data_IF_443428733637
#
_entry.id   IF_443428733637
#
_cell.length_a   1.000
_cell.length_b   1.000
_cell.length_c   1.000
_cell.angle_alpha   90.00
_cell.angle_beta   90.00
_cell.angle_gamma   90.00
#
_symmetry.space_group_name_H-M   'P 1'
#
loop_
_entity.id
_entity.type
_entity.pdbx_description
1 polymer ?
#
# COMPACT_ATOMS: atom_id res chain seq x y z
N UNK A 1 72.44 62.53 -10.27
CA UNK A 1 72.68 62.63 -8.81
C UNK A 1 71.44 62.67 -7.77
N UNK A 2 71.45 61.67 -7.51
CA UNK A 2 70.65 61.40 -6.08
C UNK A 2 70.90 59.80 -5.52
N UNK A 3 71.32 59.12 -4.92
CA UNK A 3 71.88 58.29 -4.24
C UNK A 3 70.76 57.76 -3.46
N UNK A 4 69.74 56.38 -3.69
CA UNK A 4 69.06 56.14 -2.88
C UNK A 4 70.26 54.90 -2.06
N UNK A 5 70.52 54.61 -0.98
CA UNK A 5 70.92 53.89 -0.68
C UNK A 5 69.39 52.48 0.04
N UNK A 6 69.56 51.27 -0.57
CA UNK A 6 69.22 50.16 0.36
C UNK A 6 70.11 50.19 1.58
N UNK A 7 69.65 50.13 2.62
CA UNK A 7 69.49 49.73 3.70
C UNK A 7 68.28 48.37 3.71
N UNK A 8 69.39 46.80 4.12
CA UNK A 8 69.04 46.27 3.97
C UNK A 8 68.65 45.94 5.20
N UNK A 9 67.04 44.98 5.45
CA UNK A 9 66.66 44.72 6.87
C UNK A 9 66.90 43.61 7.18
N UNK A 10 67.26 43.10 8.48
CA UNK A 10 67.48 41.77 8.67
C UNK A 10 66.11 41.22 8.73
N UNK A 11 66.23 39.50 7.76
CA UNK A 11 65.27 38.62 7.72
C UNK A 11 65.23 38.10 9.32
N UNK A 12 63.79 38.22 9.96
CA UNK A 12 63.95 37.62 11.27
C UNK A 12 62.73 36.86 11.24
N UNK A 13 63.54 35.75 11.09
CA UNK A 13 63.06 33.90 11.62
C UNK A 13 61.80 33.14 10.57
N UNK A 14 61.91 32.97 10.02
CA UNK A 14 61.25 32.22 9.51
C UNK A 14 59.77 31.10 10.31
N UNK A 15 58.89 31.67 10.46
CA UNK A 15 57.93 30.78 11.60
C UNK A 15 57.49 29.59 11.29
N UNK A 16 58.30 28.29 11.97
CA UNK A 16 57.21 27.46 12.04
C UNK A 16 56.43 26.86 11.86
N UNK A 17 56.17 26.54 10.59
CA UNK A 17 54.65 26.49 10.18
C UNK A 17 53.63 25.46 11.10
N UNK A 18 53.66 25.04 12.07
CA UNK A 18 53.24 23.79 13.11
C UNK A 18 52.04 24.78 14.21
N UNK A 19 52.21 26.13 14.58
CA UNK A 19 51.51 26.88 15.06
C UNK A 19 50.37 26.56 14.58
N UNK A 20 49.28 26.55 15.36
CA UNK A 20 47.86 26.20 15.61
C UNK A 20 47.08 28.02 14.82
N UNK A 21 47.02 28.02 13.66
CA UNK A 21 46.88 29.31 13.00
C UNK A 21 45.39 29.60 13.47
N UNK A 22 45.02 30.52 14.25
CA UNK A 22 44.18 31.08 15.10
C UNK A 22 43.13 31.42 13.75
N UNK A 23 42.92 31.00 12.58
CA UNK A 23 42.22 30.88 11.62
C UNK A 23 40.78 30.05 12.21
N UNK A 24 39.73 31.17 12.68
CA UNK A 24 38.56 29.76 12.62
C UNK A 24 38.20 29.53 11.98
N UNK A 25 38.43 28.96 10.93
CA UNK A 25 38.30 27.61 10.07
C UNK A 25 39.11 26.54 10.62
N UNK A 26 39.78 26.50 11.86
CA UNK A 26 39.83 25.42 12.60
C UNK A 26 38.74 24.51 13.58
N UNK A 27 37.61 25.80 13.97
CA UNK A 27 36.41 25.35 14.37
C UNK A 27 35.36 24.58 13.69
N UNK A 28 35.60 23.27 13.41
CA UNK A 28 34.52 22.16 12.83
C UNK A 28 33.74 21.93 14.08
N UNK A 29 32.92 22.70 14.53
CA UNK A 29 31.44 22.14 15.18
C UNK A 29 30.98 21.05 14.29
N UNK A 30 31.85 19.87 14.45
CA UNK A 30 31.15 18.07 14.65
C UNK A 30 29.62 18.70 15.63
N UNK A 31 28.86 18.78 14.75
CA UNK A 31 27.31 18.88 14.98
C UNK A 31 27.22 17.68 16.58
N UNK A 32 26.57 18.48 17.63
CA UNK A 32 26.79 17.60 18.51
C UNK A 32 26.27 16.46 18.70
N UNK A 33 25.61 15.88 17.75
CA UNK A 33 25.06 14.80 17.11
C UNK A 33 25.88 14.01 16.83
N UNK A 34 26.85 13.93 15.73
CA UNK A 34 28.13 13.20 15.25
C UNK A 34 29.16 12.98 16.81
N UNK A 35 29.59 14.10 17.58
CA UNK A 35 30.17 13.52 18.69
C UNK A 35 29.17 12.36 19.66
N UNK A 36 27.89 12.83 19.86
CA UNK A 36 26.79 11.61 21.23
C UNK A 36 27.26 10.76 20.18
N UNK A 37 27.15 10.27 18.76
CA UNK A 37 26.66 8.78 18.09
C UNK A 37 28.27 8.22 18.31
N UNK A 38 29.28 8.85 18.01
CA UNK A 38 30.68 8.63 18.13
C UNK A 38 31.27 7.95 19.26
N UNK A 39 30.85 8.43 20.73
CA UNK A 39 30.88 8.65 22.19
C UNK A 39 29.88 6.85 22.36
N UNK A 40 28.78 7.12 21.73
CA UNK A 40 27.77 5.78 22.11
C UNK A 40 28.71 4.58 22.11
N UNK A 41 28.04 3.51 23.07
CA UNK A 41 28.62 2.36 23.12
C UNK A 41 28.11 1.36 22.03
N UNK A 42 28.93 0.04 21.25
CA UNK A 42 28.54 -0.50 20.86
C UNK A 42 27.12 -0.85 20.46
N UNK A 43 26.75 -1.60 21.87
CA UNK A 43 25.22 -2.05 22.07
C UNK A 43 23.96 -1.30 21.74
N UNK A 44 24.17 0.09 22.12
CA UNK A 44 23.50 1.38 21.73
C UNK A 44 23.42 1.65 20.13
N UNK A 45 24.44 1.23 20.05
CA UNK A 45 25.10 1.42 18.02
C UNK A 45 23.85 0.32 17.72
N UNK A 46 24.16 -0.55 18.25
CA UNK A 46 23.75 -1.59 17.18
C UNK A 46 21.68 -1.41 17.77
N UNK A 47 21.40 -1.58 18.57
CA UNK A 47 20.20 -0.82 18.20
C UNK A 47 19.25 0.03 18.17
N UNK A 48 20.66 1.20 17.26
CA UNK A 48 19.85 2.56 16.53
C UNK A 48 19.74 1.92 15.44
N UNK A 49 20.70 0.81 14.65
CA UNK A 49 20.72 0.42 13.24
C UNK A 49 19.70 -0.57 13.25
N UNK A 50 19.13 -1.43 14.17
CA UNK A 50 18.25 -2.21 13.96
C UNK A 50 16.62 -1.41 14.00
N UNK A 51 16.68 -0.42 15.02
CA UNK A 51 15.52 0.66 14.62
C UNK A 51 15.38 1.00 12.74
N UNK A 52 16.60 1.39 12.88
CA UNK A 52 16.35 1.83 11.54
C UNK A 52 16.46 1.10 10.27
N UNK A 53 16.79 -0.39 10.23
CA UNK A 53 16.78 -1.44 10.00
C UNK A 53 14.81 -1.95 9.90
N UNK A 54 14.26 -1.65 11.07
CA UNK A 54 12.92 -1.69 10.80
C UNK A 54 12.05 -0.89 10.17
N UNK A 55 12.44 0.61 10.44
CA UNK A 55 12.05 1.31 9.31
C UNK A 55 12.07 1.30 8.12
N UNK A 56 13.12 1.08 7.51
CA UNK A 56 13.31 0.52 6.33
C UNK A 56 12.37 -0.99 5.81
N UNK A 57 12.55 -1.71 6.94
CA UNK A 57 11.51 -2.74 6.24
C UNK A 57 10.11 -1.98 5.79
N UNK A 58 9.22 -1.79 6.81
CA UNK A 58 8.14 -0.99 6.85
C UNK A 58 8.11 -0.44 5.64
N UNK A 59 9.22 0.92 5.25
CA UNK A 59 9.27 1.56 4.35
C UNK A 59 9.01 0.56 2.66
N UNK A 60 9.64 -0.08 2.31
CA UNK A 60 9.93 -1.01 1.91
C UNK A 60 8.63 -1.75 1.25
N UNK A 61 8.11 -2.73 2.72
CA UNK A 61 7.12 -3.27 2.21
C UNK A 61 5.48 -2.78 2.19
N UNK A 62 5.82 -1.44 2.42
CA UNK A 62 4.51 -0.42 1.68
C UNK A 62 5.46 0.25 0.45
N UNK A 63 6.35 0.31 0.14
CA UNK A 63 6.59 0.59 -1.02
C UNK A 63 6.34 -0.54 -1.67
N UNK A 64 6.24 -1.45 -1.74
CA UNK A 64 5.58 -2.60 -2.59
C UNK A 64 4.37 -2.77 -2.72
N UNK A 65 3.63 -2.73 -1.78
CA UNK A 65 2.32 -2.75 -1.68
C UNK A 65 1.55 -1.50 -2.38
N UNK A 66 2.07 -0.35 -1.42
CA UNK A 66 1.69 0.73 -2.71
C UNK A 66 2.00 1.24 -4.32
N UNK A 67 2.93 0.16 -5.52
CA UNK A 67 3.57 0.13 -5.79
C UNK A 67 2.83 -0.77 -7.24
N UNK A 68 2.24 -1.81 -6.40
CA UNK A 68 1.41 -3.07 -6.64
C UNK A 68 -0.06 -2.85 -6.66
N UNK A 69 -0.91 -1.89 -5.92
CA UNK A 69 -2.03 -1.87 -5.51
C UNK A 69 -2.40 -1.01 -6.81
N UNK A 70 -3.09 -2.25 -7.41
CA UNK A 70 -4.66 -1.51 -8.65
C UNK A 70 -6.16 -1.49 -7.92
N UNK A 71 -6.49 -1.00 -8.48
CA UNK A 71 -8.20 -1.29 -8.01
C UNK A 71 -8.89 -0.55 -9.27
N UNK A 72 -10.10 -1.04 -9.27
CA UNK A 72 -11.54 -0.40 -10.60
C UNK A 72 -12.56 -0.68 -9.38
N UNK A 73 -13.38 0.55 -9.96
CA UNK A 73 -14.44 0.66 -9.57
C UNK A 73 -15.68 0.72 -10.45
N UNK A 74 -16.80 0.14 -10.57
CA UNK A 74 -17.80 0.13 -11.61
C UNK A 74 -18.76 0.45 -10.80
N UNK A 75 -19.44 1.58 -10.53
CA UNK A 75 -20.80 2.09 -10.10
C UNK A 75 -21.65 2.02 -10.98
N UNK A 76 -22.81 1.43 -11.21
CA UNK A 76 -23.90 1.54 -12.05
C UNK A 76 -25.54 2.23 -11.11
N UNK A 77 -25.69 3.00 -12.23
CA UNK A 77 -27.11 3.86 -11.52
C UNK A 77 -28.14 3.41 -12.57
N UNK A 78 -29.18 4.06 -12.64
CA UNK A 78 -30.21 3.94 -13.34
C UNK A 78 -29.80 4.86 -14.33
N UNK A 79 -29.24 6.28 -14.34
CA UNK A 79 -28.58 6.91 -15.32
C UNK A 79 -27.67 6.59 -16.84
N UNK A 80 -26.51 5.79 -15.98
CA UNK A 80 -25.28 5.35 -16.36
C UNK A 80 -24.29 4.87 -15.46
N UNK A 81 -23.21 4.61 -16.16
CA UNK A 81 -22.43 4.12 -15.30
C UNK A 81 -21.05 5.18 -15.03
N UNK A 82 -20.20 4.46 -14.20
CA UNK A 82 -18.98 5.58 -13.72
C UNK A 82 -18.05 4.10 -13.52
N UNK A 83 -16.83 4.56 -13.77
CA UNK A 83 -15.67 3.51 -14.08
C UNK A 83 -14.88 4.06 -13.66
N UNK A 84 -14.07 4.13 -12.73
CA UNK A 84 -12.85 4.71 -11.72
C UNK A 84 -12.14 3.52 -11.62
N UNK A 85 -10.53 3.83 -12.61
CA UNK A 85 -9.44 2.90 -12.55
C UNK A 85 -8.26 3.92 -11.98
N UNK A 86 -7.86 2.89 -10.66
CA UNK A 86 -6.59 3.86 -10.42
C UNK A 86 -5.67 2.68 -10.72
N UNK A 87 -4.98 3.76 -11.76
CA UNK A 87 -3.54 2.48 -11.89
C UNK A 87 -2.18 2.23 -11.25
N UNK A 88 -1.62 1.33 -11.48
CA UNK A 88 -0.30 1.45 -10.70
C UNK A 88 0.63 2.08 -11.19
N UNK A 89 1.71 2.66 -10.55
CA UNK A 89 2.68 3.31 -10.99
C UNK A 89 3.16 3.39 -11.70
N UNK A 90 3.34 1.90 -12.27
CA UNK A 90 4.37 1.56 -13.56
C UNK A 90 3.69 0.74 -14.77
N UNK A 91 2.47 1.71 -14.62
CA UNK A 91 1.17 0.79 -15.72
C UNK A 91 1.94 1.64 -17.00
N UNK A 92 2.33 0.47 -17.87
CA UNK A 92 2.73 0.74 -19.21
C UNK A 92 1.54 0.50 -20.37
N UNK A 93 0.54 1.28 -21.08
CA UNK A 93 -0.38 0.77 -21.65
C UNK A 93 -0.24 0.11 -22.76
N UNK A 94 -1.02 -0.90 -23.15
CA UNK A 94 -0.10 -1.70 -24.60
C UNK A 94 -0.16 -0.73 -25.80
N UNK A 95 -1.15 -0.08 -26.07
CA UNK A 95 -0.74 0.26 -27.59
C UNK A 95 -0.39 1.80 -27.94
N UNK A 96 0.71 2.05 -27.02
CA UNK A 96 1.31 3.16 -26.73
C UNK A 96 2.96 2.75 -27.05
N UNK A 97 3.18 2.32 -28.03
CA UNK A 97 4.25 1.85 -28.61
C UNK A 97 5.42 2.88 -28.72
N UNK A 98 4.73 4.19 -29.20
CA UNK A 98 5.96 5.79 -29.70
C UNK A 98 5.07 6.49 -29.20
N UNK A 99 4.54 6.45 -27.21
CA UNK A 99 4.45 7.75 -26.49
C UNK A 99 5.68 8.50 -25.55
N UNK A 100 5.81 9.65 -26.17
CA UNK A 100 6.77 10.54 -25.76
C UNK A 100 7.24 10.48 -24.21
N UNK A 101 8.35 9.84 -23.94
CA UNK A 101 8.55 9.64 -22.04
C UNK A 101 8.19 10.47 -20.83
N UNK A 102 7.30 11.45 -21.53
CA UNK A 102 7.18 12.22 -20.15
C UNK A 102 5.64 12.81 -19.97
N UNK A 103 4.87 12.06 -20.40
CA UNK A 103 3.03 12.32 -20.39
C UNK A 103 2.79 11.87 -18.67
N UNK A 104 2.88 12.31 -17.87
CA UNK A 104 2.38 12.48 -16.45
C UNK A 104 1.14 11.86 -16.99
N UNK A 105 0.73 10.10 -16.91
CA UNK A 105 -0.75 10.08 -16.72
C UNK A 105 -1.23 9.78 -15.42
N UNK A 106 -2.66 10.63 -15.42
CA UNK A 106 -3.44 10.90 -14.46
C UNK A 106 -3.67 9.21 -13.89
N UNK A 107 -3.22 8.76 -12.29
CA UNK A 107 -3.54 7.75 -11.75
C UNK A 107 -4.61 7.17 -11.55
N UNK A 108 -5.68 8.18 -11.63
CA UNK A 108 -7.27 7.89 -11.42
C UNK A 108 -7.51 8.22 -12.46
N UNK A 109 -8.00 7.71 -13.15
CA UNK A 109 -8.95 7.51 -14.53
C UNK A 109 -10.41 7.17 -14.05
N UNK A 110 -11.35 8.16 -14.43
CA UNK A 110 -12.49 7.61 -14.31
C UNK A 110 -13.64 8.54 -15.33
N UNK A 111 -14.33 7.82 -16.13
CA UNK A 111 -14.91 7.10 -17.53
C UNK A 111 -16.11 7.21 -16.90
N UNK A 112 -17.33 7.82 -17.74
CA UNK A 112 -18.36 8.15 -17.38
C UNK A 112 -19.20 7.60 -18.31
N UNK A 113 -20.22 6.88 -18.59
CA UNK A 113 -20.75 6.09 -19.41
C UNK A 113 -22.75 6.38 -19.32
N UNK A 114 -23.05 6.67 -19.77
CA UNK A 114 -25.22 6.18 -19.78
C UNK A 114 -25.40 4.88 -20.06
N UNK A 115 -26.82 4.16 -19.79
CA UNK A 115 -26.76 3.12 -19.73
C UNK A 115 -27.11 2.54 -21.02
N UNK A 116 -27.31 2.99 -22.21
CA UNK A 116 -27.82 2.89 -23.62
C UNK A 116 -26.42 2.07 -23.78
N UNK A 117 -25.54 2.67 -23.65
CA UNK A 117 -24.07 2.65 -24.27
C UNK A 117 -23.44 1.03 -23.41
N UNK A 118 -24.04 0.43 -22.40
CA UNK A 118 -23.40 -0.56 -21.51
C UNK A 118 -24.31 -1.58 -22.95
N UNK A 119 -23.37 -2.36 -23.76
CA UNK A 119 -24.51 -3.79 -24.41
C UNK A 119 -24.21 -4.51 -23.57
N UNK A 120 -23.28 -5.42 -22.94
CA UNK A 120 -23.18 -6.76 -22.43
C UNK A 120 -21.84 -6.62 -21.72
N UNK A 121 -21.59 -8.18 -21.31
CA UNK A 121 -20.36 -8.43 -20.45
C UNK A 121 -20.42 -9.84 -21.22
N UNK A 122 -19.09 -10.27 -21.33
CA UNK A 122 -18.74 -11.87 -22.11
C UNK A 122 -17.74 -12.27 -20.99
N UNK A 123 -18.17 -13.72 -20.70
CA UNK A 123 -16.62 -14.20 -20.22
C UNK A 123 -16.20 -14.86 -20.85
N UNK A 124 -14.76 -14.32 -20.94
CA UNK A 124 -13.40 -14.68 -21.79
C UNK A 124 -12.32 -15.38 -21.47
N UNK A 125 -11.71 -16.59 -22.00
CA UNK A 125 -10.43 -17.27 -21.70
C UNK A 125 -9.51 -16.06 -21.66
N UNK A 126 -8.83 -15.92 -21.08
CA UNK A 126 -7.72 -14.69 -21.51
C UNK A 126 -6.21 -15.41 -21.43
N UNK A 127 -5.38 -15.45 -22.52
CA UNK A 127 -3.72 -15.68 -22.31
C UNK A 127 -3.00 -14.56 -22.26
N UNK A 128 -2.12 -14.49 -21.01
CA UNK A 128 -1.49 -13.46 -21.27
C UNK A 128 -0.16 -13.53 -21.72
N UNK A 129 0.51 -14.99 -22.18
CA UNK A 129 1.79 -15.05 -23.14
C UNK A 129 1.47 -14.58 -24.67
N UNK A 130 0.12 -14.89 -25.04
CA UNK A 130 -0.28 -14.99 -26.27
C UNK A 130 -0.57 -13.50 -27.06
N UNK A 131 0.25 -12.31 -26.73
CA UNK A 131 0.14 -10.88 -26.34
C UNK A 131 -0.93 -10.24 -26.46
N UNK A 132 -2.03 -11.37 -24.92
CA UNK A 132 -3.76 -10.74 -25.19
C UNK A 132 -4.15 -11.03 -25.93
N UNK A 133 -4.57 -12.18 -26.48
CA UNK A 133 -5.47 -12.66 -27.41
C UNK A 133 -6.63 -13.49 -26.33
N UNK A 134 -7.61 -13.05 -26.50
CA UNK A 134 -9.14 -13.79 -26.21
C UNK A 134 -9.14 -15.17 -27.00
N UNK A 135 -8.92 -16.41 -25.87
CA UNK A 135 -8.75 -17.26 -26.58
C UNK A 135 -10.04 -18.38 -26.96
N UNK A 136 -11.03 -17.96 -25.89
CA UNK A 136 -12.72 -18.08 -25.87
C UNK A 136 -13.40 -17.03 -26.16
N UNK A 137 -14.53 -17.05 -26.13
CA UNK A 137 -15.59 -16.55 -25.61
C UNK A 137 -16.67 -16.74 -25.42
N UNK A 138 -17.33 -17.38 -24.27
CA UNK A 138 -17.83 -17.79 -23.70
C UNK A 138 -19.41 -16.98 -23.70
N UNK A 139 -19.37 -15.59 -24.13
CA UNK A 139 -20.82 -14.60 -24.27
C UNK A 139 -21.31 -15.16 -25.46
N UNK A 140 -20.80 -15.16 -26.76
CA UNK A 140 -21.53 -14.95 -27.91
C UNK A 140 -22.61 -15.68 -28.45
N UNK A 141 -22.06 -16.95 -27.48
CA UNK A 141 -23.11 -18.52 -28.38
C UNK A 141 -22.95 -19.54 -27.10
N UNK A 142 -22.38 -18.90 -26.37
CA UNK A 142 -22.24 -20.15 -24.79
C UNK A 142 -23.96 -20.86 -24.30
N UNK A 143 -24.52 -21.84 -24.60
CA UNK A 143 -25.32 -22.50 -24.74
C UNK A 143 -25.65 -22.12 -22.86
N UNK A 144 -26.71 -21.23 -22.63
CA UNK A 144 -26.95 -20.36 -21.21
C UNK A 144 -26.93 -21.71 -20.48
N UNK A 145 -26.00 -22.09 -19.44
CA UNK A 145 -25.75 -23.66 -19.10
C UNK A 145 -26.36 -23.57 -18.13
N UNK A 146 -27.72 -24.69 -18.90
CA UNK A 146 -28.22 -25.94 -18.17
C UNK A 146 -28.66 -25.93 -16.83
N UNK A 147 -29.24 -25.03 -16.52
CA UNK A 147 -29.98 -24.46 -15.04
C UNK A 147 -31.15 -25.43 -15.49
N UNK A 148 -31.67 -25.38 -16.76
CA UNK A 148 -32.96 -25.67 -17.59
C UNK A 148 -32.79 -27.35 -18.24
N UNK A 149 -31.38 -27.67 -18.18
CA UNK A 149 -31.77 -29.04 -19.02
C UNK A 149 -31.39 -29.82 -17.33
N UNK A 150 -30.96 -29.33 -16.24
CA UNK A 150 -30.92 -30.10 -14.71
C UNK A 150 -32.40 -29.92 -14.67
N UNK A 151 -33.69 -29.15 -14.81
CA UNK A 151 -34.87 -29.15 -14.68
C UNK A 151 -35.52 -29.95 -15.49
N UNK A 152 -35.24 -30.99 -16.87
CA UNK A 152 -35.85 -30.85 -17.84
C UNK A 152 -35.52 -32.70 -17.69
N UNK A 153 -34.24 -32.77 -17.00
CA UNK A 153 -33.85 -34.18 -16.82
C UNK A 153 -34.52 -34.46 -15.74
N UNK A 154 -34.98 -33.57 -14.69
CA UNK A 154 -35.54 -33.66 -13.34
C UNK A 154 -37.53 -33.98 -13.98
N UNK A 155 -37.69 -33.27 -14.88
CA UNK A 155 -39.20 -33.36 -15.30
C UNK A 155 -39.91 -34.12 -16.22
N UNK A 156 -38.47 -34.87 -17.36
CA UNK A 156 -38.54 -35.32 -18.38
C UNK A 156 -38.87 -37.30 -17.35
N UNK A 157 -38.49 -37.63 -16.05
CA UNK A 157 -38.73 -38.27 -15.54
C UNK A 157 -39.91 -38.10 -14.73
N UNK A 158 -40.93 -37.43 -15.11
CA UNK A 158 -41.99 -36.78 -14.66
C UNK A 158 -42.93 -36.99 -15.61
N UNK A 159 -42.89 -36.88 -16.79
CA UNK A 159 -44.08 -37.17 -17.58
C UNK A 159 -43.67 -38.71 -18.34
N UNK A 160 -43.08 -39.65 -18.02
CA UNK A 160 -43.30 -41.04 -18.29
C UNK A 160 -45.09 -41.36 -18.19
N UNK A 161 -45.08 -41.87 -18.77
CA UNK A 161 -46.55 -42.84 -18.59
C UNK A 161 -46.98 -43.55 -17.60
N UNK A 162 -47.75 -42.73 -16.48
CA UNK A 162 -48.63 -42.98 -15.30
C UNK A 162 -48.18 -44.88 -14.19
N UNK A 163 -46.58 -44.76 -14.37
CA UNK A 163 -46.22 -46.17 -13.51
C UNK A 163 -46.16 -45.56 -12.06
N UNK A 164 -47.08 -46.25 -11.53
CA UNK A 164 -47.23 -45.76 -10.17
C UNK A 164 -45.79 -46.07 -9.38
N UNK A 165 -44.98 -45.65 -9.41
CA UNK A 165 -43.47 -45.83 -8.99
C UNK A 165 -43.64 -45.30 -7.22
N UNK A 166 -44.01 -46.86 -7.25
CA UNK A 166 -43.68 -47.78 -5.95
C UNK A 166 -42.90 -46.41 -4.79
N UNK A 167 -43.80 -45.47 -3.84
CA UNK A 167 -42.98 -44.67 -2.77
C UNK A 167 -42.00 -45.70 -2.44
N UNK A 168 -41.08 -45.22 -2.31
CA UNK A 168 -39.40 -46.05 -1.51
C UNK A 168 -40.05 -46.03 -0.17
N UNK A 169 -39.89 -47.66 -0.03
CA UNK A 169 -40.42 -47.58 1.44
C UNK A 169 -39.30 -47.59 2.75
N UNK A 170 -38.34 -46.58 2.14
CA UNK A 170 -37.26 -46.02 3.10
C UNK A 170 -38.11 -44.81 3.78
N UNK A 171 -38.00 -44.56 5.13
CA UNK A 171 -38.83 -43.94 5.92
C UNK A 171 -38.02 -42.46 5.76
N UNK A 172 -38.94 -41.27 5.65
CA UNK A 172 -38.73 -40.10 5.22
C UNK A 172 -37.65 -39.36 5.56
N UNK A 173 -37.48 -39.72 7.19
CA UNK A 173 -36.09 -39.50 7.64
C UNK A 173 -34.92 -40.08 7.26
N UNK A 174 -34.89 -41.08 6.29
CA UNK A 174 -33.49 -41.34 6.01
C UNK A 174 -33.29 -40.61 4.48
N UNK A 175 -33.83 -40.59 3.56
CA UNK A 175 -33.87 -40.27 2.46
C UNK A 175 -33.47 -38.48 2.77
N UNK A 176 -34.06 -37.64 3.80
CA UNK A 176 -33.45 -36.20 3.68
C UNK A 176 -32.13 -36.13 4.69
N UNK A 177 -31.88 -37.31 5.10
CA UNK A 177 -30.20 -37.82 5.96
C UNK A 177 -29.62 -37.85 4.60
N UNK A 178 -30.11 -38.56 3.97
CA UNK A 178 -29.10 -39.12 2.45
C UNK A 178 -28.64 -37.81 1.90
N UNK A 179 -30.03 -36.91 1.38
CA UNK A 179 -29.70 -36.03 0.67
C UNK A 179 -28.40 -34.84 1.12
N UNK A 180 -28.90 -34.98 2.42
CA UNK A 180 -28.09 -33.72 3.37
C UNK A 180 -26.79 -34.19 3.19
N UNK A 181 -26.14 -35.65 3.24
CA UNK A 181 -25.13 -35.95 3.08
C UNK A 181 -24.15 -35.85 1.58
N UNK A 182 -25.40 -36.20 0.52
CA UNK A 182 -24.71 -35.73 -0.51
C UNK A 182 -24.22 -34.36 -1.00
N UNK A 183 -25.27 -33.40 -0.47
CA UNK A 183 -24.90 -32.17 0.01
C UNK A 183 -23.61 -31.73 0.58
N UNK A 184 -23.45 -32.53 1.56
CA UNK A 184 -22.25 -32.11 2.62
C UNK A 184 -21.10 -32.30 1.95
N UNK A 185 -21.32 -33.94 1.10
CA UNK A 185 -19.91 -34.36 0.02
C UNK A 185 -19.92 -33.91 -0.89
N UNK A 186 -20.67 -33.16 -1.84
CA UNK A 186 -20.73 -32.54 -2.92
C UNK A 186 -19.71 -30.87 -2.57
N UNK A 187 -20.10 -30.45 -1.21
CA UNK A 187 -19.25 -29.54 -1.00
C UNK A 187 -18.27 -29.58 -0.22
N UNK A 188 -17.61 -30.82 0.51
CA UNK A 188 -16.53 -31.00 0.67
C UNK A 188 -15.36 -31.57 -0.69
N UNK A 189 -15.83 -32.12 -1.55
CA UNK A 189 -14.86 -32.17 -3.02
C UNK A 189 -14.91 -30.56 -3.78
N UNK A 190 -15.77 -30.02 -3.48
CA UNK A 190 -15.50 -28.85 -3.41
C UNK A 190 -14.62 -27.61 -2.81
N UNK A 191 -14.20 -27.94 -1.67
CA UNK A 191 -13.50 -27.48 -0.82
C UNK A 191 -11.87 -27.58 -1.41
N UNK A 192 -11.67 -28.66 -2.08
CA UNK A 192 -10.38 -28.97 -2.09
C UNK A 192 -9.76 -28.45 -3.41
N UNK A 193 -11.04 -27.90 -4.79
CA UNK A 193 -10.93 -27.45 -5.99
C UNK A 193 -10.69 -26.07 -5.44
N UNK A 194 -11.17 -25.07 -4.45
CA UNK A 194 -11.10 -23.67 -4.25
C UNK A 194 -9.69 -23.08 -4.22
N UNK A 195 -8.71 -23.71 -3.62
CA UNK A 195 -7.40 -23.42 -3.61
C UNK A 195 -6.69 -23.59 -4.91
N UNK A 196 -6.77 -23.88 -5.96
CA UNK A 196 -6.52 -24.01 -7.37
C UNK A 196 -7.45 -22.84 -8.28
N UNK A 197 -8.09 -22.45 -7.57
CA UNK A 197 -8.89 -21.30 -8.70
C UNK A 197 -8.96 -20.06 -8.90
N UNK A 198 -7.40 -19.18 -8.06
CA UNK A 198 -6.82 -18.24 -8.01
C UNK A 198 -5.24 -18.48 -8.41
N UNK A 199 -5.37 -18.16 -10.18
CA UNK A 199 -4.55 -18.68 -10.50
C UNK A 199 -4.97 -18.70 -12.30
N UNK A 200 -3.61 -18.88 -13.17
CA UNK A 200 -4.09 -19.38 -14.03
C UNK A 200 -4.77 -20.78 -14.30
N UNK A 201 -5.52 -21.47 -15.50
CA UNK A 201 -6.62 -22.89 -15.68
C UNK A 201 -4.55 -23.83 -15.87
N UNK A 202 -4.55 -24.98 -16.31
CA UNK A 202 -3.71 -26.08 -16.48
C UNK A 202 -3.14 -25.74 -17.74
N UNK A 203 -3.31 -24.76 -18.20
CA UNK A 203 -3.22 -24.10 -20.09
C UNK A 203 -2.49 -22.98 -19.91
N UNK A 204 -2.45 -22.34 -18.44
CA UNK A 204 -1.63 -21.03 -18.47
C UNK A 204 -3.07 -19.69 -18.97
N UNK A 205 -4.26 -20.37 -19.16
CA UNK A 205 -5.14 -19.02 -19.19
C UNK A 205 -5.41 -18.65 -18.29
N UNK A 206 -6.81 -17.23 -17.57
CA UNK A 206 -7.01 -17.33 -17.14
C UNK A 206 -9.06 -16.55 -17.14
N UNK A 207 -9.86 -17.29 -16.23
CA UNK A 207 -11.27 -16.84 -16.50
C UNK A 207 -11.00 -14.89 -16.61
N UNK A 208 -11.49 -14.54 -17.19
CA UNK A 208 -11.98 -12.85 -17.01
C UNK A 208 -13.26 -12.66 -18.13
N UNK A 209 -13.49 -11.50 -17.85
CA UNK A 209 -14.85 -10.63 -18.90
C UNK A 209 -14.20 -9.33 -19.02
N UNK A 210 -14.94 -9.01 -20.34
CA UNK A 210 -14.99 -7.85 -21.04
C UNK A 210 -16.05 -7.07 -20.65
N UNK A 211 -15.94 -5.94 -20.73
CA UNK A 211 -17.33 -5.32 -20.91
C UNK A 211 -17.20 -4.40 -22.06
N UNK A 212 -18.05 -4.82 -22.97
CA UNK A 212 -18.30 -4.36 -24.24
C UNK A 212 -19.91 -2.88 -24.31
N UNK A 213 -18.83 -1.90 -24.92
CA UNK A 213 -19.61 -0.46 -24.54
C UNK A 213 -19.73 -0.43 -26.05
N UNK A 214 -20.65 0.82 -26.33
CA UNK A 214 -21.15 1.40 -28.16
C UNK A 214 -20.69 2.75 -27.64
N UNK A 215 -20.55 3.21 -28.83
CA UNK A 215 -20.69 4.83 -28.84
C UNK A 215 -22.20 5.16 -28.45
N UNK A 216 -22.23 6.26 -28.03
CA UNK A 216 -24.04 6.96 -27.80
C UNK A 216 -24.45 6.57 -29.47
N UNK A 217 -26.01 6.23 -29.34
CA UNK A 217 -26.66 6.35 -30.65
C UNK A 217 -26.90 7.86 -30.94
N UNK A 218 -26.55 8.19 -32.13
CA UNK A 218 -26.72 9.86 -32.49
C UNK A 218 -28.28 9.93 -31.92
N UNK A 219 -28.78 11.18 -31.21
CA UNK A 219 -30.20 11.36 -31.65
C UNK A 219 -30.58 11.76 -32.82
N UNK A 220 -31.38 11.38 -33.07
CA UNK A 220 -31.75 11.69 -35.01
C UNK A 220 -32.25 12.98 -34.23
N UNK A 221 -31.49 13.42 -35.02
CA UNK A 221 -31.58 15.13 -35.58
C UNK A 221 -32.74 15.00 -36.67
N UNK A 222 -33.69 15.59 -36.27
CA UNK A 222 -34.93 16.05 -37.21
C UNK A 222 -34.14 16.39 -37.91
N UNK A 223 -34.27 15.66 -38.98
CA UNK A 223 -33.97 16.16 -40.87
C UNK A 223 -34.59 16.91 -41.24
N UNK A 224 -35.11 17.80 -40.76
CA UNK A 224 -36.15 18.24 -40.87
C UNK A 224 -35.99 20.11 -41.50
N UNK A 225 -34.43 20.25 -40.90
CA UNK A 225 -33.87 21.79 -41.39
C UNK A 225 -32.57 21.76 -42.54
N UNK A 226 -32.28 20.53 -42.82
CA UNK A 226 -31.04 20.70 -43.91
C UNK A 226 -31.01 20.24 -45.99
N UNK A 227 -32.29 20.76 -45.94
CA UNK A 227 -33.13 20.11 -47.51
C UNK A 227 -32.06 21.20 -48.53
N UNK A 228 -30.83 21.89 -47.87
CA UNK A 228 -29.97 23.36 -49.06
C UNK A 228 -28.62 22.61 -49.49
N UNK A 229 -28.69 21.53 -49.81
CA UNK A 229 -26.60 20.54 -49.74
C UNK A 229 -27.07 20.26 -50.83
N UNK A 230 -26.25 21.10 -52.12
CA UNK A 230 -26.02 20.27 -53.17
C UNK A 230 -26.17 19.00 -54.02
N UNK A 231 -26.99 19.08 -54.53
CA UNK A 231 -28.04 17.77 -55.45
C UNK A 231 -27.05 16.69 -56.12
N UNK A 232 -25.88 16.04 -55.72
CA UNK A 232 -25.11 15.04 -56.34
C UNK A 232 -24.92 13.64 -55.42
N UNK A 233 -25.27 13.70 -54.93
CA UNK A 233 -25.83 12.15 -53.27
C UNK A 233 -26.78 11.78 -53.70
N UNK A 234 -28.15 11.65 -54.88
CA UNK A 234 -29.33 11.64 -54.79
C UNK A 234 -29.47 10.09 -54.98
N UNK A 235 -28.69 9.34 -55.72
CA UNK A 235 -28.47 8.12 -55.94
C UNK A 235 -27.92 7.01 -54.56
N UNK A 236 -27.44 7.59 -53.31
CA UNK A 236 -27.05 6.78 -51.92
C UNK A 236 -27.61 6.09 -51.33
N UNK A 237 -27.85 4.86 -51.18
CA UNK A 237 -28.97 4.38 -50.30
C UNK A 237 -29.16 4.58 -49.07
N UNK A 238 -30.38 5.10 -48.25
CA UNK A 238 -30.34 5.85 -47.00
C UNK A 238 -29.58 4.92 -45.94
N UNK A 239 -29.27 4.07 -46.08
CA UNK A 239 -28.24 2.95 -45.38
C UNK A 239 -26.95 3.26 -45.24
N UNK A 240 -26.10 3.53 -46.84
CA UNK A 240 -25.30 4.10 -46.80
C UNK A 240 -24.52 5.10 -45.93
N UNK A 241 -26.10 6.33 -46.53
CA UNK A 241 -25.85 7.82 -45.73
C UNK A 241 -25.82 7.94 -44.86
N UNK A 242 -26.43 6.84 -43.52
CA UNK A 242 -26.14 6.69 -42.38
C UNK A 242 -25.14 6.11 -41.84
N UNK A 243 -24.65 4.85 -42.40
CA UNK A 243 -22.94 4.22 -42.23
C UNK A 243 -22.24 5.46 -42.45
N UNK A 244 -22.20 6.58 -43.71
CA UNK A 244 -21.28 7.76 -43.76
C UNK A 244 -21.22 8.88 -42.74
N UNK A 245 -22.48 8.73 -41.81
CA UNK A 245 -22.35 9.74 -41.27
C UNK A 245 -21.98 9.41 -39.89
N UNK A 246 -22.35 7.61 -39.47
CA UNK A 246 -22.13 7.17 -38.30
C UNK A 246 -20.42 6.90 -38.43
N UNK A 247 -19.31 6.98 -39.90
CA UNK A 247 -18.18 6.71 -39.39
C UNK A 247 -17.41 7.87 -39.33
N UNK A 248 -18.09 9.07 -39.98
CA UNK A 248 -17.79 10.88 -39.77
C UNK A 248 -17.90 10.94 -38.81
N UNK A 249 -18.51 10.78 -37.70
CA UNK A 249 -18.95 10.96 -36.31
C UNK A 249 -17.73 10.17 -35.66
N UNK A 250 -18.08 8.90 -35.80
CA UNK A 250 -16.86 7.88 -34.90
C UNK A 250 -15.72 8.68 -35.38
N UNK A 251 -14.76 8.75 -36.52
CA UNK A 251 -14.18 9.39 -36.71
C UNK A 251 -13.43 10.95 -35.69
N UNK A 252 -14.60 11.90 -36.21
CA UNK A 252 -14.56 12.72 -35.09
C UNK A 252 -14.43 12.80 -33.73
N UNK A 253 -15.34 11.97 -33.02
CA UNK A 253 -15.12 11.21 -31.79
C UNK A 253 -13.67 10.85 -31.54
N UNK A 254 -12.92 10.30 -32.26
CA UNK A 254 -11.68 9.46 -32.10
C UNK A 254 -10.75 10.78 -32.22
N UNK A 255 -10.99 12.21 -32.81
CA UNK A 255 -9.93 13.31 -32.29
C UNK A 255 -10.59 13.87 -31.02
N UNK A 256 -11.74 13.71 -30.29
CA UNK A 256 -12.25 14.87 -29.49
C UNK A 256 -11.45 13.96 -27.99
N UNK A 257 -10.48 14.99 -27.25
CA UNK A 257 -10.15 14.20 -26.18
C UNK A 257 -11.17 14.39 -24.86
N UNK A 258 -11.69 15.03 -24.89
CA UNK A 258 -13.22 14.17 -24.11
C UNK A 258 -14.14 13.30 -24.43
N UNK A 259 -14.10 12.70 -25.77
CA UNK A 259 -14.69 11.21 -25.82
C UNK A 259 -14.67 10.18 -25.20
N UNK A 260 -15.42 9.13 -25.11
CA UNK A 260 -15.08 7.71 -24.49
C UNK A 260 -14.10 7.11 -24.86
N UNK A 261 -13.86 7.00 -26.69
CA UNK A 261 -13.01 6.55 -27.27
C UNK A 261 -11.76 6.89 -26.65
N UNK A 262 -11.21 8.40 -26.63
CA UNK A 262 -10.73 8.96 -26.16
C UNK A 262 -9.72 8.91 -25.16
N UNK A 263 -10.46 8.70 -24.09
CA UNK A 263 -10.28 8.57 -22.86
C UNK A 263 -10.33 7.07 -22.48
N UNK A 264 -10.93 6.18 -22.86
CA UNK A 264 -10.83 4.57 -23.16
C UNK A 264 -9.43 3.98 -23.90
N UNK A 265 -9.08 4.74 -24.75
CA UNK A 265 -7.68 4.30 -25.31
C UNK A 265 -7.00 3.58 -25.16
N UNK A 266 -6.56 4.15 -23.78
CA UNK A 266 -5.26 3.69 -23.45
C UNK A 266 -5.23 1.80 -22.77
N UNK A 267 -6.91 2.03 -22.76
CA UNK A 267 -7.17 0.47 -22.06
C UNK A 267 -7.90 -0.36 -23.32
N UNK A 268 -8.59 0.52 -24.28
CA UNK A 268 -9.04 -0.37 -25.22
C UNK A 268 -8.58 -1.55 -26.24
N UNK A 269 -8.95 -2.94 -26.54
CA UNK A 269 -8.34 -3.60 -27.25
C UNK A 269 -9.37 -3.59 -28.68
N UNK A 270 -8.59 -2.45 -29.45
CA UNK A 270 -9.47 -3.05 -30.67
C UNK A 270 -9.36 -4.55 -31.17
N UNK A 271 -10.78 -5.02 -31.42
CA UNK A 271 -10.86 -6.55 -32.18
C UNK A 271 -10.20 -5.96 -33.96
N UNK A 272 -9.04 -6.76 -34.06
CA UNK A 272 -8.39 -6.81 -35.19
C UNK A 272 -9.33 -6.81 -36.02
N UNK A 273 -10.13 -7.39 -36.37
CA UNK A 273 -11.23 -8.41 -37.33
C UNK A 273 -12.39 -7.51 -37.91
N UNK A 274 -12.77 -6.72 -36.86
CA UNK A 274 -13.69 -5.45 -36.83
C UNK A 274 -13.40 -4.25 -37.09
N UNK A 275 -12.55 -3.65 -38.15
CA UNK A 275 -12.80 -2.61 -38.43
C UNK A 275 -13.81 -1.52 -37.95
N UNK A 276 -14.78 -1.91 -38.43
CA UNK A 276 -16.14 -1.36 -38.21
C UNK A 276 -17.20 -1.50 -37.83
N UNK A 277 -16.49 -2.03 -36.55
CA UNK A 277 -17.64 -2.28 -35.21
C UNK A 277 -16.77 -1.04 -33.98
N UNK A 278 -18.11 -0.51 -34.07
CA UNK A 278 -18.67 0.97 -32.89
C UNK A 278 -18.52 0.08 -31.49
N UNK A 279 -18.05 -0.95 -31.26
CA UNK A 279 -17.82 -2.15 -29.64
C UNK A 279 -16.69 -1.76 -29.31
N UNK A 280 -16.48 -1.47 -28.20
CA UNK A 280 -15.18 -1.04 -27.37
C UNK A 280 -15.18 -2.18 -26.23
N UNK A 281 -14.14 -3.14 -26.61
CA UNK A 281 -13.76 -4.05 -25.62
C UNK A 281 -12.97 -3.09 -24.35
N UNK A 282 -13.27 -3.19 -23.47
CA UNK A 282 -12.74 -3.09 -22.01
C UNK A 282 -12.18 -4.11 -21.17
N UNK A 283 -10.74 -4.45 -21.04
CA UNK A 283 -10.34 -6.16 -20.74
C UNK A 283 -9.87 -5.39 -19.27
N UNK A 284 -10.92 -5.26 -18.97
CA UNK A 284 -10.53 -5.80 -17.00
C UNK A 284 -9.61 -6.47 -16.64
N UNK A 285 -9.26 -7.51 -16.93
CA UNK A 285 -7.85 -7.78 -16.38
C UNK A 285 -6.47 -7.37 -16.81
N UNK A 286 -6.65 -6.46 -17.81
CA UNK A 286 -5.12 -5.44 -17.75
C UNK A 286 -4.60 -4.68 -16.53
N UNK A 287 -5.39 -5.14 -15.49
CA UNK A 287 -4.94 -4.32 -13.95
C UNK A 287 -4.50 -5.36 -13.21
N UNK A 288 -4.16 -6.91 -13.71
CA UNK A 288 -4.02 -8.16 -13.13
C UNK A 288 -5.11 -7.59 -11.98
N UNK A 289 -6.45 -7.87 -12.17
CA UNK A 289 -7.49 -8.38 -11.21
C UNK A 289 -7.48 -9.46 -11.35
N UNK A 290 -6.80 -10.53 -10.71
CA UNK A 290 -7.32 -12.15 -10.73
C UNK A 290 -8.56 -12.52 -10.29
N UNK A 291 -9.89 -12.44 -10.63
CA UNK A 291 -11.17 -13.30 -10.37
C UNK A 291 -10.91 -14.56 -10.64
N UNK A 292 -11.70 -15.29 -9.52
CA UNK A 292 -12.42 -16.34 -10.17
C UNK A 292 -12.66 -16.65 -10.99
N UNK A 293 -13.45 -17.96 -11.68
CA UNK A 293 -14.55 -17.92 -12.44
C UNK A 293 -16.05 -17.86 -12.46
N UNK A 294 -15.72 -17.78 -11.03
CA UNK A 294 -17.22 -17.31 -10.21
C UNK A 294 -17.69 -16.30 -9.98
N UNK A 295 -16.49 -15.50 -9.74
CA UNK A 295 -16.69 -13.84 -9.45
C UNK A 295 -17.06 -13.24 -11.01
N UNK A 296 -16.34 -13.31 -11.69
CA UNK A 296 -15.95 -13.08 -13.78
C UNK A 296 -17.72 -13.31 -13.61
N UNK A 297 -18.37 -14.76 -13.56
CA UNK A 297 -19.78 -14.87 -14.18
C UNK A 297 -20.44 -14.00 -13.25
N UNK A 298 -20.86 -13.69 -12.10
CA UNK A 298 -21.51 -13.13 -11.18
C UNK A 298 -21.12 -11.78 -11.44
N UNK A 299 -20.18 -11.37 -11.65
CA UNK A 299 -20.02 -9.86 -12.26
C UNK A 299 -20.87 -9.49 -13.92
N UNK A 300 -20.29 -10.30 -15.01
CA UNK A 300 -21.21 -10.79 -16.04
C UNK A 300 -22.86 -10.61 -15.97
N UNK A 301 -23.20 -11.16 -15.20
CA UNK A 301 -24.64 -11.83 -15.02
C UNK A 301 -24.97 -10.37 -14.43
N UNK A 302 -24.67 -9.42 -13.59
CA UNK A 302 -25.06 -8.41 -12.63
C UNK A 302 -24.73 -7.24 -14.21
N UNK A 303 -23.73 -7.20 -14.84
CA UNK A 303 -23.66 -6.22 -16.19
C UNK A 303 -24.83 -6.52 -17.15
N UNK A 304 -25.01 -7.73 -17.37
CA UNK A 304 -26.10 -8.32 -18.60
C UNK A 304 -27.20 -7.98 -17.71
N UNK A 305 -27.95 -8.36 -16.57
CA UNK A 305 -29.30 -8.08 -15.84
C UNK A 305 -29.10 -6.18 -15.81
N UNK A 306 -28.48 -5.48 -16.12
CA UNK A 306 -28.41 -4.41 -15.75
C UNK A 306 -28.49 -3.12 -17.12
N UNK A 307 -27.52 -3.44 -18.11
CA UNK A 307 -27.87 -3.52 -19.96
C UNK A 307 -29.40 -4.35 -20.04
N UNK A 308 -29.82 -4.80 -19.93
CA UNK A 308 -31.38 -5.51 -20.24
C UNK A 308 -32.34 -4.97 -19.76
N UNK A 309 -32.22 -3.92 -18.74
CA UNK A 309 -33.35 -3.64 -17.91
C UNK A 309 -33.69 -4.00 -16.33
N UNK A 310 -33.12 -5.05 -16.10
CA UNK A 310 -33.65 -5.77 -14.99
C UNK A 310 -33.16 -5.67 -13.59
N UNK A 311 -32.11 -4.95 -13.69
CA UNK A 311 -31.34 -3.79 -12.58
C UNK A 311 -31.32 -2.56 -12.88
N UNK A 312 -31.42 -1.61 -11.75
CA UNK A 312 -31.37 -0.35 -12.13
C UNK A 312 -30.07 0.11 -11.19
N UNK A 313 -29.55 -0.52 -10.58
CA UNK A 313 -28.33 -0.17 -9.79
C UNK A 313 -27.31 -1.48 -9.58
N UNK A 314 -26.09 -1.13 -9.65
CA UNK A 314 -24.70 -2.41 -8.92
C UNK A 314 -23.32 -1.50 -9.41
N UNK A 315 -22.98 -1.84 -8.14
CA UNK A 315 -21.57 -1.61 -7.95
C UNK A 315 -20.67 -2.99 -7.95
N UNK A 316 -19.77 -3.07 -8.67
CA UNK A 316 -18.54 -4.35 -8.84
C UNK A 316 -16.79 -3.28 -8.23
N UNK A 317 -16.62 -3.59 -7.52
CA UNK A 317 -15.33 -3.02 -6.65
C UNK A 317 -14.33 -4.31 -7.01
N UNK A 318 -13.38 -4.11 -7.76
CA UNK A 318 -12.16 -4.99 -8.25
C UNK A 318 -10.86 -4.68 -7.04
N UNK A 319 -9.91 -4.99 -6.54
CA UNK A 319 -8.93 -4.69 -6.46
C UNK A 319 -7.80 -6.01 -6.52
N UNK A 320 -6.78 -5.66 -7.15
CA UNK A 320 -5.39 -6.47 -6.75
C UNK A 320 -5.20 -6.95 -5.53
N UNK A 321 -5.49 -8.29 -5.28
CA UNK A 321 -4.61 -9.12 -3.77
C UNK A 321 -3.20 -8.17 -3.14
N UNK A 322 -3.32 -7.70 -2.09
CA UNK A 322 -2.20 -7.17 -1.40
C UNK A 322 -0.70 -7.91 -1.90
N UNK A 323 0.49 -7.72 -2.80
CA UNK A 323 1.75 -8.49 -2.35
C UNK A 323 1.78 -9.43 -1.70
N UNK A 324 1.81 -10.47 -0.91
CA UNK A 324 2.41 -11.14 0.17
C UNK A 324 3.44 -10.97 0.60
N UNK A 325 4.24 -10.62 -0.07
CA UNK A 325 6.02 -9.88 0.11
C UNK A 325 5.69 -8.57 0.86
N UNK A 326 4.95 -7.72 -0.09
CA UNK A 326 5.63 -6.36 0.75
C UNK A 326 4.34 -6.71 2.17
N UNK A 327 3.35 -7.16 2.26
CA UNK A 327 2.70 -7.81 3.62
C UNK A 327 3.50 -8.48 4.32
N UNK A 328 4.41 -8.93 4.01
CA UNK A 328 5.33 -10.18 5.11
C UNK A 328 6.35 -8.74 5.43
N UNK A 329 6.84 -8.07 4.72
CA UNK A 329 7.92 -7.15 5.00
C UNK A 329 7.69 -6.27 5.91
N UNK A 330 6.39 -5.62 5.97
CA UNK A 330 5.89 -4.44 6.43
C UNK A 330 5.42 -5.54 8.09
N UNK A 331 4.67 -6.38 7.66
CA UNK A 331 4.52 -7.37 9.42
C UNK A 331 6.32 -7.44 9.85
N UNK A 332 7.08 -8.00 9.15
CA UNK A 332 8.40 -8.08 10.30
C UNK A 332 9.26 -6.77 10.41
N UNK A 333 8.20 -5.56 9.86
CA UNK A 333 9.14 -4.56 9.99
C UNK A 333 8.75 -3.86 11.16
N UNK A 334 7.35 -4.21 11.40
CA UNK A 334 6.45 -3.62 12.55
C UNK A 334 6.51 -4.53 13.61
N UNK A 335 6.73 -5.65 13.56
CA UNK A 335 6.98 -6.62 14.98
C UNK A 335 8.77 -6.55 15.17
N UNK A 336 9.65 -6.18 14.35
CA UNK A 336 11.17 -5.69 14.64
C UNK A 336 11.36 -4.37 15.65
N UNK A 337 10.22 -3.78 14.73
CA UNK A 337 10.10 -1.85 15.25
C UNK A 337 9.67 -2.10 16.77
N UNK A 338 8.03 -3.04 17.32
CA UNK A 338 7.47 -3.63 18.33
C UNK A 338 9.11 -4.00 19.56
N UNK A 339 9.87 -4.93 19.02
CA UNK A 339 11.17 -5.61 19.72
C UNK A 339 12.24 -4.97 19.91
N UNK A 340 12.31 -4.11 18.94
CA UNK A 340 12.79 -2.73 18.96
C UNK A 340 12.97 -2.08 20.24
N UNK A 341 11.19 -1.76 20.54
CA UNK A 341 11.15 -0.54 21.56
C UNK A 341 10.90 -1.16 23.10
N UNK A 342 10.27 -2.67 22.63
CA UNK A 342 10.01 -3.63 23.79
C UNK A 342 11.70 -3.41 24.56
N UNK A 343 12.70 -4.10 23.70
CA UNK A 343 13.99 -4.55 23.99
C UNK A 343 14.50 -3.11 24.38
N UNK A 344 14.68 -2.37 23.72
CA UNK A 344 15.35 -0.94 23.32
C UNK A 344 14.96 0.12 24.26
N UNK A 345 14.07 -0.21 25.31
CA UNK A 345 14.06 0.19 26.24
C UNK A 345 15.11 0.63 27.31
N UNK A 346 16.02 1.95 26.81
CA UNK A 346 16.50 2.43 28.05
C UNK A 346 17.72 1.78 28.85
N UNK A 347 18.36 0.88 28.62
CA UNK A 347 19.33 0.58 29.29
C UNK A 347 20.39 1.60 29.60
N UNK A 348 20.48 2.29 29.14
CA UNK A 348 21.19 3.73 29.29
C UNK A 348 20.08 4.38 30.08
N UNK A 349 19.79 4.17 31.94
CA UNK A 349 19.48 4.74 32.46
C UNK A 349 21.00 5.61 32.48
N UNK A 350 20.83 6.89 31.65
CA UNK A 350 21.91 7.63 32.00
C UNK A 350 21.66 8.43 33.42
N UNK A 351 22.62 7.94 34.33
CA UNK A 351 22.87 8.13 35.45
C UNK A 351 23.78 9.12 35.01
N UNK A 352 23.95 10.78 35.08
CA UNK A 352 24.82 11.59 35.10
C UNK A 352 26.11 11.25 35.97
N UNK A 353 25.73 10.72 37.04
CA UNK A 353 26.61 10.47 37.80
C UNK A 353 27.99 9.96 37.50
N UNK A 354 27.74 8.61 36.66
CA UNK A 354 28.80 8.18 36.46
C UNK A 354 29.83 8.77 35.48
N UNK A 355 29.39 9.25 34.38
CA UNK A 355 30.47 9.95 33.88
C UNK A 355 30.91 11.23 34.38
N UNK A 356 30.33 11.47 35.10
CA UNK A 356 30.89 13.15 35.51
C UNK A 356 32.05 12.34 36.31
N UNK A 357 31.72 11.20 37.30
CA UNK A 357 32.70 10.19 38.18
C UNK A 357 33.71 9.92 37.49
N UNK A 358 33.83 9.60 36.24
CA UNK A 358 35.03 8.84 35.76
C UNK A 358 35.90 10.14 34.71
N UNK A 359 35.80 11.71 34.33
CA UNK A 359 36.04 12.78 34.08
C UNK A 359 36.94 13.31 35.36
N UNK A 360 36.05 13.47 36.38
CA UNK A 360 36.41 14.05 38.13
C UNK A 360 37.43 13.37 38.97
N UNK A 361 37.69 11.71 38.23
CA UNK A 361 38.33 10.97 39.13
C UNK A 361 39.42 10.81 38.41
N UNK A 362 39.29 11.03 36.71
CA UNK A 362 40.64 11.23 36.33
C UNK A 362 41.26 11.90 36.58
N UNK A 363 41.09 13.70 36.69
CA UNK A 363 41.10 14.82 36.92
C UNK A 363 41.70 14.68 38.49
N UNK A 364 41.12 13.97 39.29
CA UNK A 364 41.50 13.95 40.99
C UNK A 364 42.98 12.73 40.82
N UNK A 365 42.98 12.21 39.90
CA UNK A 365 44.05 11.04 39.96
C UNK A 365 45.21 11.75 39.23
N UNK A 366 45.15 12.28 38.40
CA UNK A 366 46.19 13.56 38.22
C UNK A 366 46.54 14.29 38.85
N UNK A 367 45.86 14.64 39.90
CA UNK A 367 46.15 15.97 41.02
C UNK A 367 46.46 15.29 42.11
N UNK A 368 46.42 14.07 42.02
CA UNK A 368 46.79 13.00 43.12
C UNK A 368 48.45 13.01 42.42
N UNK A 369 48.66 12.85 41.63
CA UNK A 369 50.08 12.08 41.07
C UNK A 369 51.08 13.38 41.01
N UNK A 370 50.68 14.48 40.84
CA UNK A 370 51.57 15.97 40.69
C UNK A 370 51.74 16.22 42.26
N UNK A 371 50.55 15.70 43.06
CA UNK A 371 51.25 16.07 44.45
C UNK A 371 52.04 15.27 45.16
N UNK A 372 51.83 14.10 44.34
CA UNK A 372 53.02 13.15 45.04
C UNK A 372 54.39 13.67 44.60
N UNK A 373 54.90 13.87 43.29
CA UNK A 373 55.47 14.17 42.28
C UNK A 373 56.24 15.53 43.24
N UNK A 374 55.53 16.55 43.29
CA UNK A 374 56.09 17.04 44.09
C UNK A 374 56.07 17.36 45.49
N UNK A 375 55.95 16.24 46.49
CA UNK A 375 56.41 15.95 47.74
C UNK A 375 58.03 15.35 47.29
N UNK A 376 57.67 14.13 46.50
CA UNK A 376 58.95 13.62 45.83
C UNK A 376 60.58 14.47 45.80
N UNK A 377 60.11 15.55 44.77
CA UNK A 377 61.11 16.97 44.69
C UNK A 377 61.19 17.23 46.16
N UNK A 378 60.73 17.77 47.06
CA UNK A 378 61.04 17.98 48.12
C UNK A 378 61.68 17.28 48.86
N UNK A 379 61.26 16.45 49.17
CA UNK A 379 61.86 15.07 50.00
C UNK A 379 63.44 14.80 49.46
N UNK A 380 63.60 14.90 48.18
CA UNK A 380 64.76 14.53 47.33
C UNK A 380 65.82 15.70 47.75
N UNK A 381 65.69 17.15 47.74
CA UNK A 381 66.71 18.41 47.96
C UNK A 381 66.89 18.51 49.55
N UNK A 382 66.28 18.17 50.31
CA UNK A 382 66.96 18.07 51.83
C UNK A 382 67.70 17.18 52.16
N UNK A 383 68.46 16.47 51.47
CA UNK A 383 69.68 15.64 51.80
C UNK A 383 70.80 16.51 53.22
N UNK A 384 69.94 16.81 54.10
CA UNK A 384 71.20 17.30 55.11
C UNK A 384 70.14 16.64 56.47
N UNK A 385 71.50 15.50 57.09
CA UNK A 385 71.47 15.06 58.16
C UNK A 385 71.75 15.40 59.30
N UNK A 386 70.33 15.43 59.97
CA UNK A 386 70.43 15.58 61.46
C UNK A 386 70.00 14.52 62.21
N UNK A 387 70.66 13.83 62.95
CA UNK A 387 70.39 12.99 64.20
C UNK A 387 69.38 14.02 65.02
N UNK A 388 68.32 13.25 65.18
CA UNK A 388 67.71 13.84 66.47
C UNK A 388 66.83 12.44 66.74
N UNK A 389 67.09 12.24 68.03
CA UNK A 389 66.74 11.33 69.21
C UNK A 389 64.92 10.97 69.35
N UNK A 390 64.95 9.75 69.52
CA UNK A 390 63.48 9.52 69.61
C UNK A 390 62.90 9.59 70.96
N UNK A 391 61.67 10.43 70.95
CA UNK A 391 60.33 10.63 72.25
C UNK A 391 60.02 9.10 71.93
N UNK A 392 59.69 8.63 72.87
CA UNK A 392 58.75 7.53 73.45
C UNK A 392 57.45 8.82 73.66
N UNK A 393 56.18 8.31 73.35
CA UNK A 393 55.02 8.85 73.70
C UNK A 393 54.21 7.57 74.53
N UNK A 394 54.27 8.30 76.13
CA UNK A 394 53.18 7.62 77.34
C UNK A 394 51.94 7.93 76.85
N UNK A 395 51.52 6.63 77.43
CA UNK A 395 49.71 5.98 77.69
C UNK A 395 49.39 6.73 78.98
N UNK A 396 48.20 7.67 78.43
CA UNK A 396 47.66 8.04 79.18
C UNK A 396 46.70 8.71 78.76
N UNK A 397 45.07 8.17 78.67
CA UNK A 397 44.44 7.45 79.49
C UNK A 397 43.12 8.63 80.51
N UNK A 398 42.33 9.11 79.39
CA UNK A 398 41.31 10.27 80.41
C UNK A 398 39.89 10.04 79.70
N UNK A 399 39.00 9.65 80.44
CA UNK A 399 37.70 9.75 80.02
C UNK A 399 36.84 11.10 80.13
N UNK A 400 35.94 10.98 79.00
CA UNK A 400 35.28 12.17 79.15
C UNK A 400 34.14 12.75 78.03
N UNK A 401 33.32 12.13 78.16
CA UNK A 401 31.60 12.46 78.02
C UNK A 401 31.37 14.16 77.45
N UNK A 402 30.23 13.32 76.25
CA UNK A 402 29.28 14.72 76.88
C UNK A 402 28.76 14.93 75.56
N UNK A 403 27.52 14.75 74.59
CA UNK A 403 26.56 15.38 74.85
C UNK A 403 26.46 16.41 73.18
N UNK A 404 24.94 16.14 72.59
CA UNK A 404 24.42 16.87 72.22
C UNK A 404 24.63 17.21 70.37
N UNK A 405 23.65 17.08 69.56
CA UNK A 405 22.23 16.91 69.54
C UNK A 405 22.18 17.63 68.56
N UNK A 406 20.51 17.31 67.86
CA UNK A 406 19.79 18.06 66.47
C UNK A 406 19.71 16.56 65.26
N UNK A 407 18.74 15.65 65.16
CA UNK A 407 17.46 16.42 64.53
C UNK A 407 17.53 17.08 63.47
N UNK A 408 17.11 16.15 61.92
CA UNK A 408 16.80 17.04 61.30
C UNK A 408 15.42 15.79 60.19
N UNK A 409 14.26 16.14 60.70
CA UNK A 409 13.04 15.59 60.07
C UNK A 409 13.26 15.97 59.06
N UNK A 410 12.67 14.92 57.75
CA UNK A 410 12.11 15.79 56.24
C UNK A 410 11.87 13.98 56.06
N UNK A 411 10.57 13.58 56.00
CA UNK A 411 8.74 13.69 55.05
C UNK A 411 9.54 14.08 53.71
N UNK A 412 8.78 13.11 53.37
CA UNK A 412 8.41 12.96 51.47
C UNK A 412 8.39 11.40 50.84
N UNK A 413 7.84 10.56 50.94
CA UNK A 413 6.30 10.66 50.54
C UNK A 413 5.99 9.45 49.56
N UNK A 414 5.66 8.58 49.80
CA UNK A 414 5.52 6.78 48.99
C UNK A 414 3.89 7.33 48.38
N UNK A 415 4.31 7.90 46.95
CA UNK A 415 2.96 8.06 46.41
C UNK A 415 2.78 6.61 45.17
N UNK A 416 2.25 5.62 45.81
CA UNK A 416 1.79 4.53 45.44
C UNK A 416 0.67 4.96 44.57
N UNK A 417 0.83 5.47 43.21
CA UNK A 417 -0.12 5.71 42.43
C UNK A 417 -0.40 4.04 41.85
N UNK A 418 -1.85 3.49 42.58
CA UNK A 418 -1.88 2.54 41.72
C UNK A 418 -3.44 2.78 40.82
N UNK A 419 -3.31 1.98 39.65
CA UNK A 419 -3.81 2.85 38.57
C UNK A 419 -4.99 1.82 37.96
N UNK A 420 -6.18 1.17 39.02
CA UNK A 420 -6.89 0.34 38.43
C UNK A 420 -7.87 1.18 37.57
N UNK A 421 -8.62 0.37 36.30
CA UNK A 421 -9.18 0.53 35.46
C UNK A 421 -9.02 0.25 34.13
N UNK A 422 -10.18 -0.07 33.12
CA UNK A 422 -11.56 -0.85 33.66
C UNK A 422 -11.68 -2.10 32.78
N UNK A 423 -12.64 -2.92 32.47
CA UNK A 423 -13.08 -3.68 31.43
C UNK A 423 -14.40 -2.76 31.02
N UNK A 424 -13.96 -2.55 29.79
CA UNK A 424 -15.39 -1.92 28.94
C UNK A 424 -16.11 -2.93 28.18
N UNK A 425 -17.19 -3.19 28.47
CA UNK A 425 -17.88 -3.95 27.53
C UNK A 425 -18.70 -3.35 27.03
N UNK A 426 -19.40 -3.43 26.15
CA UNK A 426 -20.46 -3.07 24.92
C UNK A 426 -20.71 -1.35 24.11
N UNK A 427 -20.76 -1.75 23.17
CA UNK A 427 -21.55 -1.02 22.57
C UNK A 427 -21.77 -1.79 20.91
N UNK A 428 -23.18 -2.52 20.91
CA UNK A 428 -23.93 -3.07 19.67
C UNK A 428 -24.67 -1.74 19.07
N UNK A 429 -24.43 -1.44 18.28
CA UNK A 429 -25.51 -0.63 17.14
C UNK A 429 -24.58 -0.10 16.24
N UNK A 430 -25.37 0.07 14.89
CA UNK A 430 -26.86 0.25 14.67
C UNK A 430 -26.71 0.72 13.23
N UNK A 431 -27.69 -0.41 12.97
CA UNK A 431 -28.24 -0.26 11.39
C UNK A 431 -29.02 1.68 11.32
N UNK A 432 -28.95 1.80 10.27
CA UNK A 432 -29.02 3.35 9.67
C UNK A 432 -28.75 3.22 8.01
N UNK A 433 -29.68 3.45 7.66
CA UNK A 433 -31.28 3.92 7.12
C UNK A 433 -31.38 3.51 5.48
N UNK A 434 -32.23 2.59 5.11
CA UNK A 434 -32.83 3.05 3.47
C UNK A 434 -33.58 4.04 3.85
N UNK A 435 -32.91 5.07 3.27
CA UNK A 435 -33.92 6.35 2.88
C UNK A 435 -35.15 6.02 1.71
N UNK A 436 -35.86 6.17 2.08
CA UNK A 436 -36.92 6.15 0.99
C UNK A 436 -37.42 7.86 0.80
N UNK A 437 -36.83 7.93 -0.64
CA UNK A 437 -36.92 9.18 -0.83
C UNK A 437 -38.39 9.00 -2.29
N UNK A 438 -39.56 9.89 -1.47
CA UNK A 438 -40.81 9.73 -1.89
C UNK A 438 -40.06 11.16 -3.51
N UNK A 439 -40.92 9.98 -4.37
CA UNK A 439 -41.03 10.76 -5.72
C UNK A 439 -42.33 11.62 -5.73
N UNK A 440 -41.97 12.74 -5.78
CA UNK A 440 -42.98 13.80 -6.05
C UNK A 440 -43.26 14.15 -7.49
N UNK A 441 -44.74 13.61 -7.94
CA UNK A 441 -45.05 13.57 -9.62
C UNK A 441 -45.60 14.84 -9.37
N UNK A 442 -45.43 15.91 -10.28
CA UNK A 442 -45.90 17.25 -10.64
C UNK A 442 -45.64 16.83 -12.03
N UNK A 443 -47.08 17.07 -12.18
CA UNK A 443 -47.78 17.78 -13.62
C UNK A 443 -46.62 18.16 -14.95
#
# INVERSE_FOLDING_TARGET
MLRRRRDDLPTTFAPTANGPDGSGKSIKMDAPLVKAIRSAEGATKYTYMWFFGSLVFIWMGWSLISRGSASMVLDCKSTGCSLTINKPKKFTPRNVSFAPRSIKTKRKVRVEFKRDQVVRADNILWDPEGAGRIVENFGLASPSYDGERKMEEEEEDREGPTNKKARPNKPWKEHKKYKKQQQRNKYKKSSSYSAKMFGPDENGYYNSYILVLRDPTPELFDESNNADIDGQDNEESPSKKMQRQMQSRHKSMLHDPNSLAAQLAPFLVRSRDDADSLEYNIHLRDFNIGQTRRLARTSVAKINSFANGRRSSFAIREARPVSWQGLTLLILGVFSLILCLLLGQFREEYDPTRDGSYRKRMAEIRRRKEAEMSRKRNYGSGGGRKNVVKPTPVRSGYQGVGRSGGVSTGVGGNMRMRTSASSGAESRGSSGGAGYSASKRGD
#
